data_IF_314096652052
#
_entry.id   IF_314096652052
#
_cell.length_a   1.000
_cell.length_b   1.000
_cell.length_c   1.000
_cell.angle_alpha   90.00
_cell.angle_beta   90.00
_cell.angle_gamma   90.00
#
_symmetry.space_group_name_H-M   'P 1'
#
loop_
_entity.id
_entity.type
_entity.pdbx_description
1 polymer ?
#
# COMPACT_ATOMS: atom_id res chain seq x y z
N UNK A 1 -14.43 -18.15 -6.50
CA UNK A 1 -13.35 -17.83 -5.91
C UNK A 1 -12.38 -18.32 -6.96
N UNK A 2 -12.53 -18.28 -8.37
CA UNK A 2 -11.58 -18.62 -9.47
C UNK A 2 -10.21 -17.18 -9.54
N UNK A 3 -10.56 -15.70 -9.13
CA UNK A 3 -9.51 -14.82 -8.93
C UNK A 3 -8.37 -14.88 -8.58
N UNK A 4 -8.38 -15.93 -7.48
CA UNK A 4 -7.14 -16.29 -6.50
C UNK A 4 -6.07 -17.09 -7.55
N UNK A 5 -6.31 -17.91 -8.68
CA UNK A 5 -5.68 -18.60 -9.17
C UNK A 5 -5.48 -17.92 -10.50
N UNK A 6 -5.96 -17.01 -11.06
CA UNK A 6 -5.56 -16.47 -12.05
C UNK A 6 -4.58 -15.67 -12.13
N UNK A 7 -3.41 -15.71 -12.91
CA UNK A 7 -1.93 -15.04 -12.76
C UNK A 7 -1.98 -13.56 -12.36
N UNK A 8 -3.07 -13.02 -12.54
CA UNK A 8 -2.99 -11.28 -11.69
C UNK A 8 -3.35 -11.36 -10.32
N UNK A 9 -3.98 -12.22 -10.14
CA UNK A 9 -3.98 -12.41 -8.38
C UNK A 9 -2.72 -12.58 -7.85
N UNK A 10 -1.98 -13.81 -7.96
CA UNK A 10 -0.82 -14.08 -8.09
C UNK A 10 0.21 -13.38 -7.82
N UNK A 11 0.54 -11.93 -8.62
CA UNK A 11 1.09 -10.80 -8.68
C UNK A 11 0.90 -10.22 -7.52
N UNK A 12 -0.37 -10.06 -7.06
CA UNK A 12 -0.68 -9.11 -6.13
C UNK A 12 -0.28 -9.43 -4.99
N UNK A 13 -0.40 -10.67 -4.78
CA UNK A 13 -0.48 -11.57 -3.17
C UNK A 13 1.25 -11.89 -2.86
N UNK A 14 1.43 -12.22 -3.96
CA UNK A 14 3.14 -13.02 -4.06
C UNK A 14 3.81 -11.45 -3.19
N UNK A 15 3.88 -10.30 -2.99
CA UNK A 15 4.36 -9.62 -1.78
C UNK A 15 3.97 -9.45 -0.88
N UNK A 16 3.02 -9.74 -1.12
CA UNK A 16 2.12 -9.50 0.75
C UNK A 16 2.65 -11.16 1.46
N UNK A 17 2.53 -12.06 0.59
CA UNK A 17 2.93 -13.27 1.11
C UNK A 17 4.26 -13.24 1.49
N UNK A 18 5.29 -13.02 0.76
CA UNK A 18 6.54 -12.96 1.02
C UNK A 18 6.39 -11.64 2.35
N UNK A 19 6.41 -10.71 2.06
CA UNK A 19 6.22 -10.09 3.73
C UNK A 19 5.77 -10.52 5.01
N UNK A 20 4.79 -11.32 4.77
CA UNK A 20 4.54 -12.55 5.90
C UNK A 20 5.37 -12.77 6.51
N UNK A 21 5.88 -13.95 5.64
CA UNK A 21 7.12 -15.15 5.77
C UNK A 21 7.99 -14.15 5.96
N UNK A 22 8.54 -13.07 6.04
CA UNK A 22 9.64 -12.30 6.35
C UNK A 22 9.43 -11.58 7.66
N UNK A 23 8.31 -10.89 8.08
CA UNK A 23 7.92 -10.90 9.60
C UNK A 23 8.11 -12.00 10.60
N UNK A 24 7.64 -13.48 10.02
CA UNK A 24 8.04 -14.37 11.53
C UNK A 24 9.51 -14.64 10.91
N UNK A 25 10.59 -14.87 9.68
CA UNK A 25 11.85 -14.76 9.95
C UNK A 25 12.34 -13.94 10.35
N UNK A 26 12.79 -12.80 10.39
CA UNK A 26 13.63 -11.27 10.56
C UNK A 26 13.17 -10.72 11.81
N UNK A 27 11.98 -10.99 12.49
CA UNK A 27 11.26 -10.67 13.41
C UNK A 27 10.63 -9.09 12.97
N UNK A 28 9.41 -8.90 13.69
CA UNK A 28 8.18 -7.74 12.95
C UNK A 28 9.36 -6.64 12.63
N UNK A 29 9.84 -6.16 14.10
CA UNK A 29 9.99 -5.00 13.87
C UNK A 29 11.13 -4.58 13.61
N UNK A 30 12.12 -5.69 12.74
CA UNK A 30 13.53 -5.59 11.58
C UNK A 30 12.82 -5.07 10.50
N UNK A 31 11.69 -6.50 10.02
CA UNK A 31 10.94 -6.20 8.71
C UNK A 31 10.05 -4.63 8.60
N UNK A 32 9.35 -4.29 9.53
CA UNK A 32 8.86 -2.96 9.25
C UNK A 32 10.09 -1.84 9.53
N UNK A 33 11.49 -1.91 9.99
CA UNK A 33 12.08 -1.23 9.61
C UNK A 33 12.60 -1.42 8.34
N UNK A 34 12.57 -2.67 7.44
CA UNK A 34 13.34 -2.27 5.94
C UNK A 34 12.29 -1.80 5.19
N UNK A 35 11.28 -2.38 5.80
CA UNK A 35 10.04 -1.62 4.40
C UNK A 35 9.61 -0.41 4.53
N UNK A 36 9.85 0.35 5.53
CA UNK A 36 9.99 1.90 5.93
C UNK A 36 11.07 2.53 5.13
N UNK A 37 12.18 1.95 5.31
CA UNK A 37 13.31 2.17 4.70
C UNK A 37 14.02 2.95 6.14
N UNK A 38 14.04 2.67 6.87
CA UNK A 38 14.65 2.87 8.30
C UNK A 38 16.22 2.32 8.65
N UNK A 39 16.15 1.24 8.25
CA UNK A 39 16.80 0.37 8.32
C UNK A 39 17.51 -0.36 6.77
N UNK A 40 19.21 -0.14 7.07
CA UNK A 40 19.59 -0.81 5.99
C UNK A 40 19.85 -2.06 5.95
N UNK A 41 19.57 -3.31 4.90
CA UNK A 41 19.75 -4.37 5.21
C UNK A 41 21.45 -5.11 5.30
N UNK A 42 22.32 -4.50 4.84
CA UNK A 42 23.75 -4.19 4.86
C UNK A 42 24.19 -3.88 6.27
N UNK A 43 23.65 -3.53 7.41
CA UNK A 43 24.08 -3.20 8.66
C UNK A 43 23.44 -4.01 9.54
N UNK A 44 22.71 -5.40 9.27
CA UNK A 44 22.29 -6.31 10.41
C UNK A 44 23.22 -7.26 10.22
N UNK A 45 23.39 -8.20 11.36
CA UNK A 45 24.27 -9.00 11.79
C UNK A 45 23.47 -9.91 11.35
N UNK A 46 23.27 -10.56 10.07
CA UNK A 46 21.66 -11.87 9.91
C UNK A 46 22.83 -12.99 9.48
N UNK A 47 22.65 -13.71 9.53
CA UNK A 47 22.76 -15.06 8.54
C UNK A 47 22.50 -15.13 7.05
N UNK A 48 23.17 -15.66 6.01
CA UNK A 48 23.24 -15.38 5.13
C UNK A 48 22.02 -15.59 4.27
N UNK A 49 21.17 -16.61 4.50
CA UNK A 49 19.85 -16.44 3.98
C UNK A 49 18.75 -15.34 4.40
N UNK A 50 19.03 -15.19 5.77
CA UNK A 50 18.21 -14.18 6.30
C UNK A 50 18.74 -12.63 5.89
N UNK A 51 20.10 -12.33 5.30
CA UNK A 51 20.27 -11.66 4.61
C UNK A 51 20.00 -11.25 2.75
N UNK A 52 19.70 -12.49 2.41
CA UNK A 52 18.90 -12.03 0.60
C UNK A 52 17.34 -11.91 1.39
N UNK A 53 16.64 -12.07 2.36
CA UNK A 53 15.77 -11.81 2.64
C UNK A 53 15.23 -10.52 2.77
N UNK A 54 16.51 -9.91 3.84
CA UNK A 54 16.16 -8.52 4.46
C UNK A 54 16.35 -7.69 3.14
N UNK A 55 17.24 -8.25 1.94
CA UNK A 55 17.04 -7.28 0.96
C UNK A 55 15.86 -7.23 -0.27
N UNK A 56 15.18 -8.50 -0.56
CA UNK A 56 14.24 -8.51 -0.68
C UNK A 56 12.78 -7.72 -0.31
N UNK A 57 12.84 -7.58 1.18
CA UNK A 57 12.02 -6.42 1.72
C UNK A 57 12.10 -5.30 1.67
N UNK A 58 13.88 -5.30 1.62
CA UNK A 58 14.13 -3.54 1.30
C UNK A 58 13.14 -3.19 0.42
N UNK A 59 13.61 -4.13 -0.94
CA UNK A 59 13.36 -3.44 -2.33
C UNK A 59 11.41 -3.63 -2.37
N UNK A 60 11.13 -4.64 -1.76
CA UNK A 60 9.69 -4.36 -2.23
C UNK A 60 9.05 -3.06 -1.12
N UNK A 61 9.70 -2.82 -0.46
CA UNK A 61 8.68 -2.17 0.94
C UNK A 61 8.92 -0.69 -0.06
N UNK A 62 9.82 -0.56 -0.22
CA UNK A 62 10.88 0.60 -1.32
C UNK A 62 9.57 0.78 -2.19
N UNK A 63 9.14 -0.04 -2.94
CA UNK A 63 8.26 -0.21 -3.85
C UNK A 63 6.85 0.20 -3.80
N UNK A 64 5.86 -0.46 -2.51
CA UNK A 64 5.13 -0.71 -1.89
C UNK A 64 4.41 0.57 -0.78
N UNK A 65 5.32 1.38 -0.35
CA UNK A 65 5.15 2.04 0.77
C UNK A 65 4.98 3.78 -0.50
N UNK A 66 5.41 4.34 -1.32
CA UNK A 66 5.25 5.26 -2.41
C UNK A 66 4.14 4.74 -2.90
N UNK A 67 3.27 4.12 -3.24
CA UNK A 67 2.39 3.49 -3.88
C UNK A 67 0.74 3.41 -2.93
N UNK A 68 1.32 2.81 -1.98
CA UNK A 68 0.55 2.99 -0.74
C UNK A 68 0.12 4.37 -0.17
N UNK A 69 1.00 5.18 0.08
CA UNK A 69 0.90 6.76 0.56
C UNK A 69 0.17 7.42 -0.91
N UNK A 70 0.67 7.41 -2.24
CA UNK A 70 -0.42 7.79 -2.82
C UNK A 70 -1.20 7.47 -3.11
N UNK A 71 -1.95 6.20 -2.82
CA UNK A 71 -3.53 6.11 -3.08
C UNK A 71 -4.19 6.53 -1.92
N UNK A 72 -3.88 6.69 -0.28
CA UNK A 72 -4.31 6.82 0.36
C UNK A 72 -4.35 8.69 0.30
N UNK A 73 -3.07 9.05 -0.39
CA UNK A 73 -3.67 10.72 -0.50
C UNK A 73 -4.60 11.29 -1.75
N UNK A 74 -4.50 10.03 -2.71
CA UNK A 74 -5.49 10.55 -4.06
C UNK A 74 -6.67 9.91 -3.69
N UNK A 75 -7.02 9.21 -2.34
CA UNK A 75 -8.34 8.99 -1.78
C UNK A 75 -8.76 10.06 -0.51
N UNK A 76 -8.40 10.48 -0.19
CA UNK A 76 -7.94 11.75 0.56
C UNK A 76 -8.60 12.50 0.04
N UNK A 77 -7.63 13.38 -1.15
CA UNK A 77 -8.07 14.66 -2.15
C UNK A 77 -9.72 14.21 -2.60
N UNK A 78 -9.86 13.30 -3.02
CA UNK A 78 -11.28 12.54 -3.74
C UNK A 78 -12.10 12.88 -2.56
N UNK A 79 -11.86 12.55 -1.86
CA UNK A 79 -12.97 12.65 -0.43
C UNK A 79 -13.33 14.23 -0.12
N UNK A 80 -12.28 15.19 -0.48
CA UNK A 80 -12.49 16.36 -0.34
C UNK A 80 -13.20 17.54 -1.32
N UNK A 81 -12.92 16.39 -2.56
CA UNK A 81 -13.36 17.17 -3.86
C UNK A 81 -14.57 17.05 -3.58
N UNK A 82 -15.34 15.40 -3.59
CA UNK A 82 -16.56 14.78 -3.41
C UNK A 82 -17.47 16.15 -2.36
N UNK A 83 -17.05 16.41 -0.81
CA UNK A 83 -17.89 17.07 0.11
C UNK A 83 -17.92 18.42 -0.06
N UNK A 84 -16.99 19.27 -0.84
CA UNK A 84 -17.05 20.32 -1.73
C UNK A 84 -18.16 20.75 -2.68
N UNK A 85 -18.10 19.81 -3.30
CA UNK A 85 -19.07 19.69 -4.77
C UNK A 85 -20.33 19.36 -3.63
N UNK A 86 -20.71 18.54 -3.02
CA UNK A 86 -21.86 18.64 -2.48
C UNK A 86 -22.31 20.14 -1.60
N UNK A 87 -21.10 20.63 -1.05
CA UNK A 87 -21.93 21.81 -0.46
C UNK A 87 -22.18 23.03 -1.29
N UNK A 88 -21.33 22.98 -2.76
CA UNK A 88 -21.75 24.21 -3.65
C UNK A 88 -22.89 23.88 -4.45
N UNK A 89 -23.76 22.15 -4.11
CA UNK A 89 -24.50 21.90 -4.80
C UNK A 89 -25.82 22.98 -4.07
N UNK A 90 -26.85 23.87 -4.07
CA UNK A 90 -27.67 24.33 -2.82
C UNK A 90 -28.44 23.23 -3.19
N UNK A 91 -29.43 23.10 -1.75
CA UNK A 91 -31.00 22.72 -2.21
C UNK A 91 -32.31 23.65 -2.29
N UNK A 92 -31.93 23.75 -4.09
CA UNK A 92 -33.21 24.07 -4.46
C UNK A 92 -33.18 24.41 -6.02
N UNK A 93 -32.85 23.16 -6.73
CA UNK A 93 -33.22 22.77 -7.92
C UNK A 93 -34.59 22.54 -8.33
N UNK A 94 -35.59 22.88 -8.07
CA UNK A 94 -36.49 23.17 -8.71
C UNK A 94 -36.90 24.70 -8.88
N UNK A 95 -36.82 25.28 -9.77
CA UNK A 95 -37.40 26.69 -10.80
C UNK A 95 -37.02 26.62 -11.76
N UNK A 96 -38.21 26.01 -12.94
CA UNK A 96 -38.20 26.80 -14.79
C UNK A 96 -37.77 25.45 -15.36
N UNK A 97 -38.97 24.94 -14.94
CA UNK A 97 -39.90 23.89 -16.76
C UNK A 97 -41.16 24.18 -16.13
N UNK A 98 -41.45 25.94 -16.69
CA UNK A 98 -42.88 26.17 -16.67
C UNK A 98 -43.00 27.47 -16.94
N UNK A 99 -43.13 26.79 -18.70
CA UNK A 99 -43.91 27.94 -19.71
C UNK A 99 -44.35 27.29 -20.80
#
# INVERSE_FOLDING_TARGET
>A
MWWLSSPRGAVIWSPLILLFFASIVLKPALTYGLIIGHMSPALIPLPPVSTALAWAVSVIGWLLMPALVGAVVGYLVNMQIGRHRSLATPPGGSLAHGA
#
